data_IF_797557697148
#
_entry.id   IF_797557697148
#
_cell.length_a   1.000
_cell.length_b   1.000
_cell.length_c   1.000
_cell.angle_alpha   90.00
_cell.angle_beta   90.00
_cell.angle_gamma   90.00
#
_symmetry.space_group_name_H-M   'P 1'
#
loop_
_entity.id
_entity.type
_entity.pdbx_description
1 polymer ?
#
# COMPACT_ATOMS: atom_id res chain seq x y z
N UNK A 1 -54.36 56.20 -0.03
CA UNK A 1 -53.14 56.01 0.96
C UNK A 1 -52.76 54.97 1.44
N UNK A 2 -53.97 54.12 1.85
CA UNK A 2 -53.90 53.12 2.75
C UNK A 2 -53.20 51.47 2.08
N UNK A 3 -53.35 51.40 0.89
CA UNK A 3 -53.11 50.23 0.33
C UNK A 3 -51.16 50.10 -0.30
N UNK A 4 -50.58 51.59 -0.49
CA UNK A 4 -49.24 51.51 -0.26
C UNK A 4 -48.35 51.42 1.32
N UNK A 5 -49.11 51.37 2.20
CA UNK A 5 -48.15 50.71 3.67
C UNK A 5 -48.74 49.40 3.65
N UNK A 6 -49.76 49.04 2.77
CA UNK A 6 -50.08 47.36 3.40
C UNK A 6 -48.83 47.02 2.23
N UNK A 7 -48.48 47.19 1.21
CA UNK A 7 -46.69 46.18 0.80
C UNK A 7 -45.64 46.79 1.29
N UNK A 8 -45.54 47.62 1.93
CA UNK A 8 -43.87 47.91 2.84
C UNK A 8 -43.92 46.95 3.59
N UNK A 9 -45.28 47.04 4.75
CA UNK A 9 -44.69 45.89 5.61
C UNK A 9 -44.86 44.55 5.23
N UNK A 10 -45.04 44.18 4.02
CA UNK A 10 -44.95 42.73 3.12
C UNK A 10 -43.50 42.68 2.78
N UNK A 11 -42.97 43.76 2.36
CA UNK A 11 -41.78 43.61 2.16
C UNK A 11 -40.57 43.76 3.24
N UNK A 12 -40.70 44.48 4.28
CA UNK A 12 -40.50 44.49 5.24
C UNK A 12 -39.80 42.93 6.32
N UNK A 13 -41.11 42.26 6.01
CA UNK A 13 -40.78 40.87 6.47
C UNK A 13 -40.37 39.70 6.02
N UNK A 14 -39.89 40.05 4.66
CA UNK A 14 -38.80 39.12 4.15
C UNK A 14 -37.23 38.71 4.79
N UNK A 15 -37.09 39.70 5.20
CA UNK A 15 -35.47 40.15 6.06
C UNK A 15 -34.78 39.40 7.25
N UNK A 16 -36.28 38.63 7.81
CA UNK A 16 -35.32 38.38 9.13
C UNK A 16 -35.58 36.60 9.18
N UNK A 17 -34.75 35.50 8.28
CA UNK A 17 -35.23 34.45 7.82
C UNK A 17 -34.02 33.45 7.12
N UNK A 18 -32.50 34.34 7.63
CA UNK A 18 -31.52 33.32 7.03
C UNK A 18 -29.99 33.16 8.49
N UNK A 19 -30.93 33.28 9.73
CA UNK A 19 -29.50 32.55 10.65
C UNK A 19 -29.40 31.64 11.13
N UNK A 20 -29.62 30.45 10.92
CA UNK A 20 -29.57 28.99 11.45
C UNK A 20 -28.22 28.30 11.12
N UNK A 21 -27.16 28.47 12.04
CA UNK A 21 -25.93 27.70 11.42
C UNK A 21 -26.58 26.07 11.81
N UNK A 22 -26.64 25.64 11.31
CA UNK A 22 -27.02 23.80 11.62
C UNK A 22 -25.65 23.51 10.63
N UNK A 23 -25.20 23.42 11.14
CA UNK A 23 -24.23 22.61 10.64
C UNK A 23 -24.63 20.64 10.09
N UNK A 24 -24.61 20.68 9.16
CA UNK A 24 -25.18 19.51 8.36
C UNK A 24 -23.79 18.68 8.34
N UNK A 25 -23.19 17.51 9.14
CA UNK A 25 -21.98 16.97 8.92
C UNK A 25 -22.53 16.22 7.36
N UNK A 26 -22.50 17.17 6.20
CA UNK A 26 -22.07 15.82 4.95
C UNK A 26 -21.00 15.02 4.95
N UNK A 27 -21.21 14.00 4.88
CA UNK A 27 -20.44 13.03 4.60
C UNK A 27 -19.74 13.45 3.65
N UNK A 28 -18.70 14.49 2.70
CA UNK A 28 -17.49 14.30 1.86
C UNK A 28 -17.52 13.08 1.55
N UNK A 29 -18.02 12.57 0.89
CA UNK A 29 -17.27 11.10 0.22
C UNK A 29 -15.65 11.10 -0.59
N UNK A 30 -15.49 12.62 -0.76
CA UNK A 30 -14.36 13.02 -1.81
C UNK A 30 -12.94 14.16 -0.91
N UNK A 31 -12.82 13.52 0.59
CA UNK A 31 -11.79 14.59 1.41
C UNK A 31 -10.46 13.45 1.39
N UNK A 32 -10.32 12.30 0.70
CA UNK A 32 -9.62 11.42 0.37
C UNK A 32 -8.58 11.01 -0.67
N UNK A 33 -8.33 12.45 -1.37
CA UNK A 33 -7.37 13.34 -2.59
C UNK A 33 -6.77 14.02 -2.38
N UNK A 34 -5.45 14.12 -1.43
CA UNK A 34 -4.68 14.78 -0.79
C UNK A 34 -3.95 15.00 0.39
N UNK A 35 -4.01 13.62 1.25
CA UNK A 35 -3.16 13.35 2.25
C UNK A 35 -2.01 13.59 2.11
N UNK A 36 -0.78 14.06 1.91
CA UNK A 36 0.87 14.05 1.81
C UNK A 36 1.13 13.17 3.03
N UNK A 37 1.53 12.05 2.84
CA UNK A 37 1.53 10.76 3.44
C UNK A 37 2.27 11.72 4.84
N UNK A 38 1.95 12.24 5.83
CA UNK A 38 2.13 11.88 7.34
C UNK A 38 3.36 11.59 7.48
N UNK A 39 4.46 12.07 6.99
CA UNK A 39 5.66 11.07 7.08
C UNK A 39 5.81 10.78 8.81
N UNK A 40 5.28 11.34 9.97
CA UNK A 40 5.41 10.68 11.49
C UNK A 40 4.25 9.95 11.86
N UNK A 41 3.25 9.69 11.04
CA UNK A 41 1.72 8.94 11.42
C UNK A 41 2.75 7.67 11.29
N UNK A 42 2.17 6.72 12.06
CA UNK A 42 2.41 5.48 12.08
C UNK A 42 2.01 4.30 10.90
N UNK A 43 2.89 4.38 9.81
CA UNK A 43 2.09 3.82 8.53
C UNK A 43 2.42 2.41 8.87
N UNK A 44 1.44 1.83 9.07
CA UNK A 44 1.57 0.30 9.00
C UNK A 44 0.28 -0.22 8.26
N UNK A 45 0.07 -1.75 8.09
CA UNK A 45 -1.26 -2.33 7.59
C UNK A 45 -2.52 -1.59 7.51
N UNK A 46 -2.84 -0.94 8.73
CA UNK A 46 -4.13 -0.11 8.53
C UNK A 46 -4.13 0.92 6.81
N UNK A 47 -3.29 1.35 6.68
CA UNK A 47 -2.85 2.42 6.42
C UNK A 47 -2.62 1.97 4.93
N UNK A 48 -2.03 0.86 4.27
CA UNK A 48 -1.91 0.56 3.27
C UNK A 48 -3.29 -1.04 2.89
N UNK A 49 -4.40 -0.76 4.12
CA UNK A 49 -5.68 -1.42 3.61
C UNK A 49 -6.71 -0.29 3.45
N UNK A 50 -6.42 1.03 4.23
CA UNK A 50 -6.98 2.16 3.80
C UNK A 50 -7.18 2.59 2.75
N UNK A 51 -5.63 2.54 1.91
CA UNK A 51 -5.01 3.44 0.20
C UNK A 51 -5.23 2.30 -0.37
N UNK A 52 -6.33 0.94 0.17
CA UNK A 52 -5.90 0.03 -1.18
C UNK A 52 -5.30 -0.42 -2.01
N UNK A 53 -3.89 -0.29 -1.79
CA UNK A 53 -2.64 -0.50 -2.57
C UNK A 53 -1.39 -0.66 -1.40
N UNK A 54 -0.97 -1.63 -1.91
CA UNK A 54 0.35 -2.24 -1.37
C UNK A 54 1.95 -1.67 -2.44
N UNK A 55 2.17 -1.16 -1.84
CA UNK A 55 3.67 -0.49 -2.62
C UNK A 55 5.24 -1.36 -2.48
N UNK A 56 5.73 -2.63 -3.03
CA UNK A 56 6.87 -3.40 -3.56
C UNK A 56 8.09 -2.64 -4.00
N UNK A 57 8.98 -2.70 -3.61
CA UNK A 57 10.65 -2.67 -3.86
C UNK A 57 10.92 -3.53 -4.20
N UNK A 58 11.57 -3.90 -5.26
CA UNK A 58 12.70 -5.08 -5.94
C UNK A 58 13.33 -4.60 -6.84
N UNK A 59 14.15 -5.24 -6.86
CA UNK A 59 15.45 -4.85 -8.36
C UNK A 59 15.40 -6.35 -9.06
N UNK A 60 14.95 -5.23 -10.14
CA UNK A 60 15.24 -6.41 -11.91
C UNK A 60 16.11 -7.67 -12.11
N UNK A 61 15.30 -8.70 -12.54
CA UNK A 61 15.85 -9.77 -12.12
C UNK A 61 14.88 -10.86 -12.79
N UNK A 62 15.17 -12.13 -13.54
CA UNK A 62 14.35 -13.10 -13.68
C UNK A 62 13.57 -13.99 -12.91
N UNK A 63 14.52 -13.79 -10.98
CA UNK A 63 13.77 -14.67 -10.12
C UNK A 63 12.87 -13.85 -9.33
N UNK A 64 12.81 -12.33 -9.69
CA UNK A 64 12.55 -11.54 -8.39
C UNK A 64 11.13 -10.75 -9.61
N UNK A 65 11.58 -9.58 -10.12
CA UNK A 65 10.60 -8.70 -11.43
C UNK A 65 11.34 -8.79 -12.50
N UNK A 66 10.69 -8.60 -13.43
CA UNK A 66 10.68 -8.50 -14.96
C UNK A 66 9.31 -8.28 -15.35
N UNK A 67 9.21 -7.16 -16.47
CA UNK A 67 8.38 -6.93 -17.61
C UNK A 67 8.52 -7.40 -18.44
N UNK A 68 7.56 -8.44 -19.40
CA UNK A 68 7.32 -8.90 -20.60
C UNK A 68 5.95 -8.87 -21.10
N UNK A 69 5.82 -8.08 -22.33
CA UNK A 69 4.62 -7.53 -23.14
C UNK A 69 3.78 -6.93 -21.80
N UNK A 70 4.01 -6.17 -20.96
CA UNK A 70 3.45 -5.30 -20.38
C UNK A 70 2.92 -6.39 -18.60
N UNK A 71 3.12 -7.50 -19.06
CA UNK A 71 3.27 -8.41 -17.65
C UNK A 71 4.51 -8.79 -16.73
N UNK A 72 4.03 -8.37 -15.39
CA UNK A 72 4.77 -8.81 -14.45
C UNK A 72 4.99 -10.14 -14.67
N UNK A 73 6.08 -10.44 -14.05
CA UNK A 73 6.47 -11.80 -13.69
C UNK A 73 7.87 -11.88 -13.23
N UNK A 74 8.23 -13.04 -12.27
CA UNK A 74 9.12 -12.93 -11.22
C UNK A 74 8.30 -14.22 -10.02
N UNK A 75 9.34 -14.63 -9.40
CA UNK A 75 8.91 -15.71 -8.27
C UNK A 75 9.02 -14.54 -7.02
N UNK A 76 9.54 -14.01 -7.04
CA UNK A 76 9.29 -13.11 -5.67
C UNK A 76 8.17 -12.08 -5.96
N UNK A 77 7.65 -11.38 -7.25
CA UNK A 77 6.84 -10.78 -7.73
C UNK A 77 5.29 -11.75 -7.37
N UNK A 78 5.54 -12.62 -8.10
CA UNK A 78 4.02 -13.77 -7.94
C UNK A 78 3.49 -13.92 -6.48
N UNK A 79 4.77 -14.18 -5.41
CA UNK A 79 4.60 -14.17 -3.90
C UNK A 79 4.19 -12.84 -3.30
N UNK A 80 4.59 -11.90 -3.74
CA UNK A 80 3.83 -10.31 -3.45
C UNK A 80 2.40 -10.21 -3.81
N UNK A 81 2.27 -10.14 -4.81
CA UNK A 81 1.18 -10.39 -5.83
C UNK A 81 0.08 -11.46 -4.82
N UNK A 82 0.29 -12.42 -5.01
CA UNK A 82 -0.45 -13.33 -3.98
C UNK A 82 -1.11 -12.84 -2.30
N UNK A 83 0.09 -12.30 -1.94
CA UNK A 83 0.39 -11.47 -0.40
C UNK A 83 -1.28 -10.12 -0.46
N UNK A 84 -0.74 -9.15 -1.92
CA UNK A 84 -1.49 -8.49 -1.58
C UNK A 84 -2.61 -8.78 -2.10
N UNK A 85 -3.24 -9.67 -2.83
CA UNK A 85 -4.78 -10.42 -2.71
C UNK A 85 -5.12 -11.21 -1.80
N UNK A 86 -4.50 -11.55 -1.04
CA UNK A 86 -5.39 -11.64 0.40
C UNK A 86 -5.54 -11.08 1.18
N UNK A 87 -4.77 -9.78 0.98
CA UNK A 87 -5.23 -8.57 1.73
C UNK A 87 -6.29 -7.66 1.31
N UNK A 88 -6.60 -7.92 0.00
CA UNK A 88 -7.85 -7.13 -0.82
C UNK A 88 -7.39 -5.91 -1.37
N UNK A 89 -6.38 -5.80 -1.54
CA UNK A 89 -5.05 -4.39 -2.02
C UNK A 89 -4.77 -5.12 -3.53
N UNK A 90 -4.31 -3.75 -4.04
CA UNK A 90 -3.68 -3.46 -5.43
C UNK A 90 -1.85 -3.86 -4.96
N UNK A 91 -1.61 -4.54 -5.97
CA UNK A 91 -0.03 -4.32 -5.73
C UNK A 91 0.79 -2.83 -7.13
N UNK A 92 1.58 -2.96 -6.37
CA UNK A 92 2.29 -1.44 -7.38
C UNK A 92 3.53 -1.43 -6.96
N UNK A 93 4.60 -1.51 -8.23
CA UNK A 93 6.06 -1.76 -8.19
C UNK A 93 6.70 -0.61 -8.25
N UNK A 94 7.49 -0.57 -7.31
CA UNK A 94 8.96 0.44 -7.38
C UNK A 94 10.06 -0.31 -7.71
N UNK A 95 11.14 -0.06 -8.82
CA UNK A 95 12.21 -0.82 -8.99
C UNK A 95 13.58 0.31 -8.26
N UNK A 96 14.18 -0.68 -7.61
CA UNK A 96 15.86 0.04 -7.15
C UNK A 96 17.00 -0.21 -8.04
N UNK A 97 17.96 0.19 -7.92
CA UNK A 97 19.10 -0.10 -8.82
C UNK A 97 19.63 -1.25 -8.16
N UNK A 98 19.89 -1.08 -6.93
CA UNK A 98 20.79 -1.82 -5.90
C UNK A 98 20.25 -2.23 -4.51
N UNK A 99 20.44 -2.83 -3.82
CA UNK A 99 20.32 -2.87 -2.14
C UNK A 99 20.13 -1.96 -1.17
N UNK A 100 20.80 -0.87 -1.56
CA UNK A 100 21.24 0.52 -0.86
C UNK A 100 20.31 1.19 -1.10
N UNK A 101 19.85 1.54 -2.62
CA UNK A 101 18.34 2.04 -2.71
C UNK A 101 17.08 1.54 -2.15
N UNK A 102 17.13 0.10 -2.70
CA UNK A 102 16.09 -0.27 -1.94
C UNK A 102 15.83 -0.15 -0.38
N UNK A 103 17.00 -0.03 0.15
CA UNK A 103 16.44 -0.05 2.07
C UNK A 103 16.68 1.64 2.02
N UNK A 104 17.25 2.49 1.57
CA UNK A 104 16.65 3.87 0.99
C UNK A 104 15.33 4.46 0.93
N UNK A 105 14.47 3.52 -0.42
CA UNK A 105 12.93 3.47 -0.57
C UNK A 105 12.20 3.47 1.09
N UNK A 106 12.83 1.61 1.12
CA UNK A 106 11.78 1.58 2.96
C UNK A 106 12.46 2.11 3.92
N UNK A 107 13.16 2.86 3.81
CA UNK A 107 13.21 3.83 4.95
C UNK A 107 12.68 5.39 4.89
N UNK A 108 12.50 5.45 3.61
CA UNK A 108 11.98 6.71 3.40
C UNK A 108 10.18 6.48 3.22
N UNK A 109 10.07 5.27 3.88
CA UNK A 109 8.11 4.86 3.23
C UNK A 109 7.88 5.03 2.17
N UNK A 110 8.65 5.07 1.12
CA UNK A 110 8.51 5.39 -0.32
C UNK A 110 7.45 3.87 -0.79
N UNK A 111 8.16 3.19 0.06
CA UNK A 111 7.48 1.44 -0.32
C UNK A 111 7.35 0.63 1.13
N UNK A 112 6.27 -0.09 0.95
CA UNK A 112 6.18 -0.68 2.33
C UNK A 112 6.74 -1.85 2.19
N UNK A 113 7.04 -2.85 1.63
CA UNK A 113 7.97 -3.83 1.31
C UNK A 113 8.81 -3.90 0.61
N UNK A 114 10.14 -4.28 0.94
CA UNK A 114 11.70 -4.99 0.33
C UNK A 114 11.40 -6.19 -0.71
N UNK A 115 11.12 -6.71 -1.67
CA UNK A 115 10.47 -7.60 -1.89
C UNK A 115 11.97 -8.02 -2.95
N UNK A 116 12.85 -8.53 -2.03
CA UNK A 116 14.04 -8.72 -2.64
C UNK A 116 15.16 -9.93 -1.46
N UNK A 117 15.39 -10.71 -1.86
CA UNK A 117 15.71 -11.66 -0.80
C UNK A 117 17.55 -11.20 0.04
N UNK A 118 17.07 -10.10 0.70
CA UNK A 118 18.41 -9.64 1.56
C UNK A 118 18.85 -10.78 2.35
N UNK A 119 20.26 -10.26 2.84
CA UNK A 119 21.06 -11.12 3.81
C UNK A 119 20.01 -10.28 5.25
N UNK A 120 19.84 -11.20 5.94
CA UNK A 120 19.55 -11.13 7.57
C UNK A 120 20.06 -9.89 8.24
N UNK A 121 21.44 -10.55 8.77
CA UNK A 121 22.60 -9.79 8.76
C UNK A 121 22.65 -8.00 8.52
N UNK A 122 22.30 -8.03 7.13
CA UNK A 122 22.05 -6.71 6.66
C UNK A 122 20.91 -6.04 7.09
N UNK A 123 20.02 -6.85 6.72
CA UNK A 123 18.41 -6.13 7.17
C UNK A 123 18.63 -5.49 8.58
N UNK A 124 19.12 -6.37 9.73
CA UNK A 124 19.39 -5.96 11.08
C UNK A 124 20.10 -4.69 11.49
N UNK A 125 21.49 -4.61 10.42
CA UNK A 125 22.37 -3.00 10.93
C UNK A 125 21.94 -2.34 9.98
N UNK A 126 20.43 -2.47 9.34
CA UNK A 126 19.86 -1.28 8.70
C UNK A 126 18.95 -1.06 9.30
N UNK A 127 18.59 -1.27 10.81
CA UNK A 127 17.15 -1.05 11.68
C UNK A 127 16.24 -1.41 10.97
N UNK A 128 16.11 -2.56 9.82
CA UNK A 128 14.72 -3.37 9.50
C UNK A 128 14.40 -4.19 10.15
N UNK A 129 13.11 -4.57 9.88
CA UNK A 129 12.63 -5.94 10.63
C UNK A 129 12.44 -6.91 8.85
N UNK A 130 13.24 -8.09 9.55
CA UNK A 130 12.71 -9.45 8.25
C UNK A 130 11.07 -9.87 8.60
N UNK A 131 10.61 -10.19 7.11
CA UNK A 131 9.49 -10.78 7.29
C UNK A 131 9.07 -11.03 5.65
N UNK A 132 8.15 -12.32 5.78
CA UNK A 132 7.64 -12.73 4.82
C UNK A 132 8.60 -13.89 4.04
N UNK A 133 8.56 -13.92 2.62
CA UNK A 133 9.37 -14.94 2.33
C UNK A 133 10.99 -14.81 2.69
N UNK A 134 11.42 -15.80 3.28
CA UNK A 134 12.61 -16.12 3.81
C UNK A 134 13.31 -17.60 2.93
N UNK A 135 14.23 -17.54 3.35
CA UNK A 135 15.57 -18.87 2.99
C UNK A 135 16.59 -18.78 3.58
N UNK A 136 16.19 -20.03 4.65
CA UNK A 136 16.86 -20.42 6.18
C UNK A 136 18.05 -20.62 5.54
N UNK A 137 18.15 -21.68 4.41
CA UNK A 137 19.53 -22.00 4.28
C UNK A 137 20.63 -20.91 3.80
N UNK A 138 20.28 -19.97 3.26
CA UNK A 138 21.23 -18.52 2.87
C UNK A 138 21.11 -17.96 3.75
N UNK A 139 20.14 -17.53 5.00
CA UNK A 139 19.99 -16.44 5.51
C UNK A 139 19.07 -15.49 4.82
N UNK A 140 18.83 -15.38 4.15
CA UNK A 140 17.81 -14.24 3.52
C UNK A 140 16.53 -14.09 3.29
N UNK A 141 16.02 -12.83 3.84
CA UNK A 141 14.25 -12.81 3.97
C UNK A 141 14.11 -10.95 3.09
N UNK A 142 13.00 -10.98 2.82
CA UNK A 142 12.25 -9.83 2.46
C UNK A 142 12.11 -9.00 4.11
N UNK A 143 12.49 -7.71 3.41
CA UNK A 143 12.16 -6.75 4.72
C UNK A 143 11.10 -5.41 4.82
N UNK A 144 10.70 -5.59 6.02
CA UNK A 144 9.75 -4.16 6.48
C UNK A 144 10.27 -3.00 7.10
N UNK A 145 9.89 -1.49 6.97
CA UNK A 145 10.10 -0.45 7.79
C UNK A 145 9.96 -1.42 9.32
N UNK A 146 10.62 -1.02 10.35
CA UNK A 146 11.11 -1.57 12.01
C UNK A 146 9.72 -1.12 12.42
N UNK A 147 9.16 -0.06 12.22
CA UNK A 147 7.73 0.41 12.80
C UNK A 147 6.36 0.04 11.64
N UNK A 148 6.68 -0.83 10.85
CA UNK A 148 5.42 -1.73 10.35
C UNK A 148 5.46 -2.92 11.41
N UNK A 149 4.96 -3.09 12.11
CA UNK A 149 5.39 -4.04 13.51
C UNK A 149 3.77 -5.36 12.65
N UNK A 150 2.48 -4.73 12.55
CA UNK A 150 1.33 -5.25 12.20
C UNK A 150 1.34 -6.22 10.47
N UNK A 151 2.21 -5.03 9.71
CA UNK A 151 3.11 -5.72 8.10
C UNK A 151 3.75 -6.88 8.34
N UNK A 152 4.29 -6.71 9.36
CA UNK A 152 5.67 -7.96 9.53
C UNK A 152 5.27 -8.87 10.00
N UNK A 153 4.13 -9.17 11.38
CA UNK A 153 3.50 -10.36 11.30
C UNK A 153 1.94 -10.88 10.46
N UNK A 154 1.71 -9.32 9.66
CA UNK A 154 0.65 -10.47 8.12
C UNK A 154 1.07 -11.05 7.23
N UNK A 155 2.66 -10.53 6.90
CA UNK A 155 3.71 -11.05 6.12
C UNK A 155 3.88 -12.62 6.42
N UNK A 156 4.54 -12.87 7.96
CA UNK A 156 4.69 -13.90 8.38
C UNK A 156 3.82 -14.79 9.05
N UNK A 157 2.55 -14.63 9.19
CA UNK A 157 1.10 -15.37 9.25
C UNK A 157 1.19 -16.28 7.99
N UNK A 158 0.89 -15.33 6.48
CA UNK A 158 0.42 -15.34 5.08
C UNK A 158 1.36 -16.41 4.54
N UNK A 159 2.76 -16.32 5.28
CA UNK A 159 4.09 -16.96 4.22
C UNK A 159 4.53 -18.56 4.99
N UNK A 160 3.94 -18.85 4.15
CA UNK A 160 4.88 -20.54 4.29
C UNK A 160 5.17 -21.40 3.65
N UNK A 161 5.78 -22.32 3.36
CA UNK A 161 6.40 -23.46 3.07
C UNK A 161 5.23 -24.16 1.62
N UNK A 162 4.18 -24.63 1.96
CA UNK A 162 3.22 -24.57 1.36
C UNK A 162 2.44 -22.93 0.23
N UNK A 163 2.38 -21.86 0.68
CA UNK A 163 1.98 -20.85 -0.55
C UNK A 163 3.06 -21.15 -0.94
N UNK A 164 4.13 -20.72 -0.75
CA UNK A 164 5.60 -20.62 -1.77
C UNK A 164 5.84 -22.17 -2.79
N UNK A 165 5.53 -22.82 -2.23
CA UNK A 165 5.34 -24.32 -3.66
C UNK A 165 3.91 -24.24 -4.69
N UNK A 166 3.15 -23.97 -3.94
CA UNK A 166 2.01 -23.47 -4.69
C UNK A 166 2.24 -22.17 -5.56
N UNK A 167 2.15 -21.11 -5.37
CA UNK A 167 2.74 -20.68 -6.37
C UNK A 167 4.20 -20.56 -7.63
N UNK A 168 4.70 -21.50 -6.70
CA UNK A 168 6.32 -22.01 -7.84
C UNK A 168 5.26 -22.95 -8.71
N UNK A 169 4.50 -23.83 -8.86
CA UNK A 169 3.61 -24.14 -9.54
C UNK A 169 2.41 -23.83 -10.30
N UNK A 170 2.17 -23.07 -10.03
CA UNK A 170 1.00 -22.14 -11.34
C UNK A 170 2.22 -21.29 -11.83
N UNK A 171 3.37 -20.43 -11.30
CA UNK A 171 4.50 -19.88 -12.33
C UNK A 171 5.21 -20.95 -13.35
N UNK A 172 5.75 -22.16 -13.06
CA UNK A 172 5.58 -23.37 -13.75
C UNK A 172 5.26 -23.40 -14.96
N UNK A 173 3.18 -23.96 -14.03
CA UNK A 173 2.20 -23.89 -15.36
C UNK A 173 2.16 -23.05 -16.86
N UNK A 174 2.20 -21.12 -16.12
CA UNK A 174 2.60 -20.85 -16.97
C UNK A 174 3.46 -20.25 -17.69
N UNK A 175 4.28 -20.80 -17.83
CA UNK A 175 5.52 -20.65 -18.51
C UNK A 175 5.23 -21.67 -19.97
N UNK A 176 4.69 -23.18 -18.91
CA UNK A 176 4.92 -24.15 -20.15
C UNK A 176 3.31 -24.26 -21.07
N UNK A 177 2.42 -23.52 -20.36
CA UNK A 177 1.55 -22.86 -21.81
C UNK A 177 1.40 -21.70 -22.61
N UNK A 178 2.81 -21.02 -22.46
CA UNK A 178 2.95 -20.08 -23.35
C UNK A 178 3.58 -20.57 -24.49
N UNK A 179 4.51 -21.46 -24.21
CA UNK A 179 5.65 -22.40 -25.54
C UNK A 179 4.61 -23.64 -25.98
#
# INVERSE_FOLDING_TARGET
MRQRFLYLLIILSVLVGCNTNKQKKGNSLFTHISNAKDKNAHYDLNQILDAGELIIGTISGPTTYFDYNGQGLGMQYALAQNFAQSQGVRLRVELAKNEQQLVQLLKNKDIDIAVYQLNKSFIQSQQLTSAGAQEEKVSTSWAVNKSSEDLAQALNDWYSAGVALKIQKEETKRFETRH
#
